data_IF_209123579904
#
_entry.id   IF_209123579904
#
_cell.length_a   1.000
_cell.length_b   1.000
_cell.length_c   1.000
_cell.angle_alpha   90.00
_cell.angle_beta   90.00
_cell.angle_gamma   90.00
#
_symmetry.space_group_name_H-M   'P 1'
#
loop_
_entity.id
_entity.type
_entity.pdbx_description
1 polymer ?
#
# COMPACT_ATOMS: atom_id res chain seq x y z
N UNK A 1 8.58 12.38 -36.35
CA UNK A 1 7.07 11.49 -35.92
C UNK A 1 7.07 10.00 -35.86
N UNK A 2 8.05 9.98 -34.49
CA UNK A 2 7.97 8.19 -34.17
C UNK A 2 6.99 8.36 -32.82
N UNK A 3 6.44 7.77 -32.30
CA UNK A 3 6.33 7.40 -30.87
C UNK A 3 7.05 6.57 -30.51
N UNK A 4 7.77 5.91 -29.85
CA UNK A 4 8.83 4.71 -29.01
C UNK A 4 8.06 4.50 -27.84
N UNK A 5 7.24 3.75 -28.00
CA UNK A 5 6.90 3.18 -26.38
C UNK A 5 7.52 2.26 -26.01
N UNK A 6 8.07 2.35 -24.64
CA UNK A 6 8.59 1.69 -23.73
C UNK A 6 8.07 1.72 -22.55
N UNK A 7 7.39 0.58 -22.45
CA UNK A 7 6.53 -0.16 -21.56
C UNK A 7 7.05 -0.95 -20.67
N UNK A 8 7.87 -0.94 -19.65
CA UNK A 8 8.75 -2.02 -18.70
C UNK A 8 8.68 -1.94 -17.02
N UNK A 9 8.72 -3.09 -16.65
CA UNK A 9 8.90 -2.69 -15.24
C UNK A 9 6.98 -2.60 -14.47
N UNK A 10 7.31 -4.18 -14.11
CA UNK A 10 5.83 -4.11 -13.03
C UNK A 10 6.75 -4.51 -12.10
N UNK A 11 6.85 -3.80 -10.64
CA UNK A 11 6.60 -3.87 -9.38
C UNK A 11 5.44 -3.59 -8.68
N UNK A 12 3.83 -4.22 -8.82
CA UNK A 12 2.79 -4.03 -7.90
C UNK A 12 1.88 -5.28 -7.16
N UNK A 13 2.24 -5.33 -6.09
CA UNK A 13 1.42 -6.32 -5.03
C UNK A 13 0.28 -5.88 -4.65
N UNK A 14 0.03 -4.37 -4.47
CA UNK A 14 -1.55 -3.95 -3.79
C UNK A 14 -2.71 -3.69 -4.81
N UNK A 15 -2.43 -4.01 -6.12
CA UNK A 15 -3.18 -3.74 -7.53
C UNK A 15 -4.60 -5.10 -6.88
N UNK A 16 -4.46 -6.23 -6.11
CA UNK A 16 -5.06 -7.36 -5.91
C UNK A 16 -6.49 -6.69 -5.42
N UNK A 17 -6.68 -5.86 -4.45
CA UNK A 17 -7.75 -5.31 -4.09
C UNK A 17 -8.83 -4.95 -4.70
N UNK A 18 -8.37 -4.16 -6.01
CA UNK A 18 -9.10 -3.49 -7.09
C UNK A 18 -10.14 -5.02 -8.20
N UNK A 19 -9.16 -5.91 -8.24
CA UNK A 19 -9.67 -7.05 -8.84
C UNK A 19 -10.73 -8.04 -8.57
N UNK A 20 -11.00 -8.05 -7.15
CA UNK A 20 -11.85 -8.90 -6.52
C UNK A 20 -13.37 -8.29 -6.72
N UNK A 21 -13.59 -7.12 -6.54
CA UNK A 21 -15.36 -6.73 -6.56
C UNK A 21 -15.87 -6.42 -7.83
N UNK A 22 -15.25 -7.06 -8.50
CA UNK A 22 -16.40 -6.73 -10.32
C UNK A 22 -16.38 -8.46 -10.98
N UNK A 23 -17.26 -9.08 -10.18
CA UNK A 23 -18.14 -10.49 -10.71
C UNK A 23 -19.78 -10.51 -10.27
N UNK A 24 -20.05 -9.61 -10.78
CA UNK A 24 -21.83 -9.93 -11.16
C UNK A 24 -21.51 -11.63 -11.39
N UNK A 25 -22.23 -12.38 -11.15
CA UNK A 25 -21.96 -14.12 -11.48
C UNK A 25 -23.73 -13.65 -12.40
N UNK A 26 -23.65 -14.07 -13.85
CA UNK A 26 -24.77 -14.94 -14.54
C UNK A 26 -24.48 -16.49 -14.43
N UNK A 27 -25.23 -17.29 -14.12
CA UNK A 27 -25.48 -18.71 -13.60
C UNK A 27 -26.01 -19.28 -15.26
N UNK A 28 -25.21 -20.36 -15.61
CA UNK A 28 -25.51 -21.43 -16.47
C UNK A 28 -24.80 -22.23 -16.47
N UNK A 29 -24.70 -23.74 -16.15
CA UNK A 29 -24.06 -24.65 -16.19
C UNK A 29 -24.16 -25.60 -17.42
N UNK A 30 -22.96 -25.73 -17.86
CA UNK A 30 -22.94 -27.22 -19.10
C UNK A 30 -21.71 -27.73 -18.95
N UNK A 31 -21.61 -29.59 -19.44
CA UNK A 31 -20.14 -29.77 -19.21
C UNK A 31 -19.03 -30.25 -20.12
N UNK A 32 -18.48 -30.80 -18.98
CA UNK A 32 -17.24 -31.92 -19.82
C UNK A 32 -16.00 -31.35 -20.59
N UNK A 33 -14.84 -32.00 -20.37
CA UNK A 33 -13.79 -32.33 -20.84
C UNK A 33 -12.51 -31.17 -21.09
N UNK A 34 -11.65 -31.77 -20.39
CA UNK A 34 -10.14 -31.62 -20.44
C UNK A 34 -9.19 -30.85 -21.84
N UNK A 35 -8.26 -30.60 -21.01
CA UNK A 35 -7.08 -29.44 -21.73
C UNK A 35 -6.16 -30.09 -21.31
N UNK A 36 -4.89 -31.17 -22.44
CA UNK A 36 -3.97 -31.36 -21.89
C UNK A 36 -3.06 -30.15 -22.48
N UNK A 37 -2.01 -29.97 -21.09
CA UNK A 37 -0.90 -28.97 -21.28
C UNK A 37 0.41 -29.71 -21.61
N UNK A 38 0.76 -29.47 -22.84
CA UNK A 38 2.03 -30.22 -23.46
C UNK A 38 2.91 -29.14 -22.71
N UNK A 39 4.26 -29.79 -22.44
CA UNK A 39 5.65 -29.11 -21.26
C UNK A 39 6.38 -28.91 -22.67
N UNK A 40 6.41 -28.26 -23.82
CA UNK A 40 7.20 -27.97 -24.40
C UNK A 40 8.51 -26.74 -24.18
N UNK A 41 9.47 -27.56 -23.77
CA UNK A 41 10.36 -26.24 -23.43
C UNK A 41 10.79 -25.17 -24.33
N UNK A 42 11.16 -23.80 -23.68
CA UNK A 42 11.26 -22.76 -23.56
C UNK A 42 12.01 -21.59 -22.68
N UNK A 43 13.18 -21.87 -22.82
CA UNK A 43 13.88 -21.08 -21.43
C UNK A 43 14.04 -19.94 -21.69
N UNK A 44 13.17 -18.90 -21.70
CA UNK A 44 13.35 -17.45 -21.00
C UNK A 44 14.43 -16.77 -20.38
N UNK A 45 15.88 -16.30 -20.74
CA UNK A 45 16.52 -16.28 -19.52
C UNK A 45 15.70 -14.76 -18.81
N UNK A 46 15.48 -15.17 -17.08
CA UNK A 46 14.60 -13.82 -16.91
C UNK A 46 15.98 -13.35 -15.64
N UNK A 47 16.36 -12.14 -16.80
CA UNK A 47 16.64 -11.46 -15.61
C UNK A 47 16.43 -10.88 -14.26
N UNK A 48 16.57 -10.82 -12.81
CA UNK A 48 15.94 -11.32 -11.86
C UNK A 48 16.40 -9.52 -11.35
N UNK A 49 17.01 -8.68 -11.90
CA UNK A 49 17.22 -7.53 -10.74
C UNK A 49 16.09 -6.56 -10.88
N UNK A 50 14.77 -6.57 -11.34
CA UNK A 50 13.75 -5.76 -10.85
C UNK A 50 12.10 -6.55 -10.46
N UNK A 51 12.86 -7.75 -9.77
CA UNK A 51 12.19 -8.41 -9.19
C UNK A 51 10.96 -7.48 -7.61
N UNK A 52 9.72 -7.50 -7.85
CA UNK A 52 9.24 -6.78 -6.70
C UNK A 52 9.67 -7.10 -5.45
N UNK A 53 10.10 -5.62 -5.05
CA UNK A 53 11.09 -5.16 -3.98
C UNK A 53 10.37 -6.05 -2.58
N UNK A 54 8.65 -6.27 -2.63
CA UNK A 54 8.11 -6.75 -1.20
C UNK A 54 8.94 -8.00 -0.74
N UNK A 55 8.70 -8.89 -2.07
CA UNK A 55 9.25 -10.40 -2.29
C UNK A 55 10.54 -10.46 -1.29
N UNK A 56 11.11 -9.66 -2.42
CA UNK A 56 12.54 -9.56 -2.11
C UNK A 56 13.17 -9.35 -0.26
N UNK A 57 12.17 -7.90 -0.01
CA UNK A 57 12.38 -7.79 1.30
C UNK A 57 12.44 -8.78 2.64
N UNK A 58 10.84 -9.55 2.00
CA UNK A 58 10.35 -10.90 2.81
C UNK A 58 10.60 -12.18 2.82
N UNK A 59 11.42 -12.48 1.46
CA UNK A 59 12.14 -13.97 1.03
C UNK A 59 13.11 -14.41 2.22
N UNK A 60 12.68 -14.91 3.44
CA UNK A 60 13.99 -15.62 3.66
C UNK A 60 13.82 -17.22 3.41
N UNK A 61 14.43 -18.14 2.64
CA UNK A 61 15.25 -19.20 2.44
C UNK A 61 14.10 -20.04 2.04
N UNK A 62 14.56 -21.24 1.20
CA UNK A 62 13.81 -22.09 0.32
C UNK A 62 13.14 -23.07 1.23
N UNK A 63 12.21 -24.28 0.95
CA UNK A 63 11.71 -25.59 1.44
C UNK A 63 10.60 -25.25 2.59
N UNK A 64 9.15 -25.14 1.99
CA UNK A 64 8.31 -26.12 1.86
C UNK A 64 7.33 -26.23 1.14
N UNK A 65 7.62 -27.37 -0.05
CA UNK A 65 6.42 -27.17 -0.85
C UNK A 65 5.06 -28.22 -0.41
N UNK A 66 3.79 -27.72 -1.11
CA UNK A 66 2.36 -27.85 -0.11
C UNK A 66 2.20 -27.33 1.04
N UNK A 67 1.84 -25.20 0.75
CA UNK A 67 1.21 -24.68 1.66
C UNK A 67 -0.23 -24.64 1.27
N UNK A 68 -1.31 -25.52 1.95
CA UNK A 68 -2.38 -25.28 2.04
C UNK A 68 -2.69 -23.97 2.48
N UNK A 69 -3.10 -22.50 1.52
CA UNK A 69 -2.81 -21.18 1.70
C UNK A 69 -4.60 -21.19 2.35
N UNK A 70 -4.44 -20.70 3.16
CA UNK A 70 -5.73 -20.02 4.03
C UNK A 70 -6.63 -19.55 2.68
N UNK A 71 -7.73 -19.53 2.87
CA UNK A 71 -9.06 -18.91 2.18
C UNK A 71 -10.16 -17.79 3.36
N UNK A 72 -9.32 -17.78 4.49
CA UNK A 72 -10.07 -17.11 5.44
C UNK A 72 -9.81 -15.49 4.91
N UNK A 73 -11.03 -14.45 5.10
CA UNK A 73 -10.56 -12.68 4.58
C UNK A 73 -10.73 -12.65 5.87
N UNK A 74 -10.20 -10.99 6.52
CA UNK A 74 -9.90 -10.56 7.43
C UNK A 74 -11.01 -9.27 7.22
N UNK A 75 -11.69 -8.62 7.77
CA UNK A 75 -12.34 -7.14 7.88
C UNK A 75 -11.45 -5.95 8.21
N UNK A 76 -10.92 -5.04 7.76
CA UNK A 76 -10.23 -4.11 7.66
C UNK A 76 -11.30 -3.20 8.76
N UNK A 77 -10.35 -2.13 9.69
CA UNK A 77 -11.00 -0.81 10.12
C UNK A 77 -11.36 0.20 9.08
N UNK A 78 -10.95 -0.18 7.77
CA UNK A 78 -11.14 1.31 7.17
C UNK A 78 -12.56 1.11 6.82
N UNK A 79 -13.66 1.82 6.78
CA UNK A 79 -14.78 2.32 6.15
C UNK A 79 -15.32 2.30 4.57
N UNK A 80 -16.17 1.79 4.03
CA UNK A 80 -16.53 1.71 2.95
C UNK A 80 -17.36 3.32 2.74
N UNK A 81 -17.15 3.59 1.04
CA UNK A 81 -18.34 4.86 1.24
C UNK A 81 -19.53 4.30 1.16
N UNK A 82 -19.71 3.06 0.62
CA UNK A 82 -20.88 1.97 1.08
C UNK A 82 -20.79 1.43 2.88
N UNK A 83 -22.02 1.15 2.98
CA UNK A 83 -21.74 0.15 4.54
C UNK A 83 -21.21 -0.64 4.90
N UNK A 84 -20.43 -0.48 5.81
CA UNK A 84 -19.42 -1.67 6.62
C UNK A 84 -18.08 -1.72 5.74
N UNK A 85 -17.28 -2.44 5.97
CA UNK A 85 -15.65 -2.13 5.77
C UNK A 85 -15.15 -2.57 4.81
N UNK A 86 -13.89 -2.60 4.71
CA UNK A 86 -12.84 -3.17 3.84
C UNK A 86 -12.69 -4.34 3.80
N UNK A 87 -12.69 -5.58 2.82
CA UNK A 87 -12.58 -7.01 3.40
C UNK A 87 -11.29 -7.12 2.98
N UNK A 88 -9.97 -7.73 3.90
CA UNK A 88 -8.48 -8.24 2.01
C UNK A 88 -8.88 -9.39 2.50
N UNK A 89 -8.12 -9.15 1.36
CA UNK A 89 -8.04 -10.91 0.01
C UNK A 89 -7.34 -11.89 1.52
N UNK A 90 -7.96 -13.15 0.75
CA UNK A 90 -7.71 -14.45 1.89
C UNK A 90 -5.45 -14.49 1.44
N UNK A 91 -5.03 -15.21 1.55
CA UNK A 91 -3.98 -15.99 1.34
C UNK A 91 -4.20 -16.51 -0.30
N UNK A 92 -4.85 -17.61 0.03
CA UNK A 92 -5.39 -18.20 -1.69
C UNK A 92 -5.53 -17.45 -2.63
N UNK A 93 -6.77 -16.33 -2.44
CA UNK A 93 -6.78 -14.81 -3.24
C UNK A 93 -5.46 -14.21 -3.45
N UNK A 94 -4.94 -13.76 -2.72
CA UNK A 94 -3.20 -13.17 -2.93
C UNK A 94 -2.44 -13.69 -3.98
N UNK A 95 -2.12 -14.82 -3.75
CA UNK A 95 -1.19 -15.99 -4.43
C UNK A 95 -1.62 -15.89 -5.81
N UNK A 96 -3.35 -16.10 -5.79
CA UNK A 96 -3.26 -16.45 -6.93
C UNK A 96 -3.12 -15.19 -8.11
N UNK A 97 -3.75 -14.23 -7.25
CA UNK A 97 -3.45 -12.56 -7.94
C UNK A 97 -2.03 -12.61 -8.34
N UNK A 98 -1.27 -12.58 -7.54
CA UNK A 98 0.32 -12.74 -8.01
C UNK A 98 0.46 -13.43 -9.34
N UNK A 99 0.47 -15.24 -9.07
CA UNK A 99 0.43 -15.61 -10.33
C UNK A 99 -0.25 -15.10 -11.72
N UNK A 100 -1.20 -14.70 -11.29
CA UNK A 100 -1.88 -13.92 -12.86
C UNK A 100 -1.38 -13.10 -13.21
N UNK A 101 -0.42 -12.51 -12.34
CA UNK A 101 0.48 -11.25 -12.59
C UNK A 101 1.85 -11.66 -13.13
N UNK A 102 2.33 -13.31 -13.61
CA UNK A 102 3.10 -13.74 -13.60
C UNK A 102 4.45 -13.61 -13.02
N UNK A 103 4.23 -13.00 -11.50
CA UNK A 103 5.09 -13.09 -10.28
C UNK A 103 5.03 -13.91 -9.78
N UNK A 104 6.36 -15.06 -9.81
CA UNK A 104 6.78 -16.43 -9.73
C UNK A 104 6.57 -16.42 -7.86
N UNK A 105 5.60 -16.53 -7.43
CA UNK A 105 4.93 -16.26 -5.82
C UNK A 105 5.40 -17.74 -5.25
N UNK A 106 5.60 -17.44 -4.05
CA UNK A 106 5.90 -18.69 -2.98
C UNK A 106 4.98 -18.97 -2.39
N UNK A 107 4.01 -20.12 -2.13
CA UNK A 107 3.02 -20.25 -1.34
C UNK A 107 3.20 -20.15 0.14
N UNK A 108 4.47 -20.58 0.77
CA UNK A 108 5.10 -20.45 2.10
C UNK A 108 5.26 -18.78 2.31
N UNK A 109 5.03 -17.93 1.50
CA UNK A 109 6.04 -16.75 1.86
C UNK A 109 4.61 -15.83 2.45
N UNK A 110 2.96 -16.22 1.60
CA UNK A 110 1.48 -15.82 1.73
C UNK A 110 1.60 -15.79 3.33
N UNK A 111 1.82 -16.74 4.22
CA UNK A 111 1.56 -16.44 5.53
C UNK A 111 2.00 -15.58 6.47
N UNK A 112 3.66 -14.56 5.95
CA UNK A 112 3.81 -13.72 6.32
C UNK A 112 3.86 -12.75 5.60
N UNK A 113 3.77 -12.30 4.16
CA UNK A 113 3.78 -11.41 3.41
C UNK A 113 1.89 -10.37 3.60
N UNK A 114 0.75 -11.94 3.56
CA UNK A 114 -0.49 -11.19 3.46
C UNK A 114 -0.58 -10.43 4.89
N UNK A 115 -0.49 -11.05 6.05
CA UNK A 115 -0.43 -9.92 7.17
C UNK A 115 0.47 -8.79 7.22
N UNK A 116 1.22 -8.55 6.71
CA UNK A 116 2.06 -7.79 6.92
C UNK A 116 1.73 -6.17 5.80
N UNK A 117 1.22 -7.05 4.76
CA UNK A 117 0.23 -5.87 4.16
C UNK A 117 -0.91 -5.37 4.61
N UNK A 118 -1.90 -6.20 5.23
CA UNK A 118 -2.90 -5.23 5.80
C UNK A 118 -2.46 -4.91 6.76
N UNK A 119 -1.46 -5.18 8.02
CA UNK A 119 -1.04 -3.85 9.03
C UNK A 119 -0.63 -2.58 8.19
N UNK A 120 0.31 -2.95 6.96
CA UNK A 120 0.60 -1.29 6.07
C UNK A 120 -0.62 -0.64 5.75
N UNK A 121 -1.88 -1.44 5.23
CA UNK A 121 -2.97 -0.75 4.64
C UNK A 121 -3.53 -0.09 6.36
N UNK A 122 -3.77 -0.81 7.13
CA UNK A 122 -4.30 -0.53 8.38
C UNK A 122 -3.53 1.30 9.02
N UNK A 123 -2.19 0.71 8.64
CA UNK A 123 -1.12 2.10 9.37
C UNK A 123 -1.44 3.57 8.49
N UNK A 124 -1.51 2.71 6.97
CA UNK A 124 -1.57 4.21 5.87
C UNK A 124 -3.27 4.75 6.57
N UNK A 125 -4.16 3.88 6.74
CA UNK A 125 -5.46 4.87 7.40
C UNK A 125 -5.37 5.07 8.56
N UNK A 126 -4.54 4.95 9.45
CA UNK A 126 -4.35 5.61 10.54
C UNK A 126 -3.69 7.48 10.28
N UNK A 127 -2.62 7.37 9.58
CA UNK A 127 -1.98 8.34 8.74
C UNK A 127 -3.47 9.34 8.13
N UNK A 128 -4.09 9.03 7.36
CA UNK A 128 -5.13 9.75 6.65
C UNK A 128 -5.59 9.94 7.30
N UNK A 129 -6.15 9.18 8.80
CA UNK A 129 -7.18 9.74 10.21
C UNK A 129 -6.75 11.20 10.85
N UNK A 130 -5.10 11.13 10.93
CA UNK A 130 -4.50 12.19 11.70
C UNK A 130 -4.35 13.46 10.64
N UNK A 131 -4.44 13.37 9.40
CA UNK A 131 -4.91 14.46 8.58
C UNK A 131 -6.29 15.09 8.60
N UNK A 132 -7.42 13.87 8.71
CA UNK A 132 -8.61 14.35 8.66
C UNK A 132 -9.20 14.66 10.79
N UNK A 133 -8.46 14.57 11.32
CA UNK A 133 -8.59 14.88 12.98
C UNK A 133 -8.95 16.59 13.20
N UNK A 134 -10.04 16.74 13.11
CA UNK A 134 -10.88 17.86 13.82
C UNK A 134 -11.22 18.37 12.42
N UNK A 135 -11.23 18.33 11.30
CA UNK A 135 -12.13 18.51 9.79
C UNK A 135 -13.56 18.20 9.95
N UNK A 136 -13.97 17.96 11.02
CA UNK A 136 -15.70 17.61 11.45
C UNK A 136 -16.22 16.47 10.33
N UNK A 137 -15.18 15.45 10.03
CA UNK A 137 -16.05 14.13 10.07
C UNK A 137 -16.60 13.47 10.76
N UNK A 138 -16.94 13.93 12.11
CA UNK A 138 -17.69 13.04 13.40
C UNK A 138 -19.39 13.11 12.99
N UNK A 139 -19.65 14.69 12.54
CA UNK A 139 -20.52 15.36 12.33
C UNK A 139 -21.30 14.47 11.18
N UNK A 140 -20.54 13.50 10.26
CA UNK A 140 -21.68 13.20 9.26
C UNK A 140 -21.02 11.24 9.40
N UNK A 141 -20.98 10.71 10.34
CA UNK A 141 -20.50 9.32 10.66
C UNK A 141 -19.26 8.80 10.04
N UNK A 142 -18.15 9.78 10.39
CA UNK A 142 -17.02 9.52 9.93
C UNK A 142 -16.57 9.45 8.32
N UNK A 143 -14.93 9.32 8.32
CA UNK A 143 -14.02 9.64 7.02
C UNK A 143 -14.05 7.83 6.36
N UNK A 144 -14.23 7.98 5.18
CA UNK A 144 -15.09 6.88 4.22
C UNK A 144 -13.77 6.46 2.89
N UNK A 145 -13.37 5.38 2.95
CA UNK A 145 -12.35 5.11 1.54
C UNK A 145 -13.14 4.79 0.64
N UNK A 146 -13.27 5.92 -0.23
CA UNK A 146 -14.11 5.52 -1.77
C UNK A 146 -13.14 4.42 -2.77
N UNK A 147 -11.84 4.68 -2.72
CA UNK A 147 -10.81 4.18 -3.49
C UNK A 147 -9.68 4.26 -3.56
N UNK A 148 -9.27 3.23 -4.20
CA UNK A 148 -8.05 3.37 -4.03
C UNK A 148 -7.07 2.99 -5.42
N UNK A 149 -6.01 3.48 -6.00
CA UNK A 149 -5.45 3.07 -7.20
C UNK A 149 -3.56 3.11 -7.10
N UNK A 150 -3.40 2.02 -7.24
CA UNK A 150 -2.06 1.73 -7.52
C UNK A 150 -1.07 2.55 -8.91
N UNK A 151 -0.52 3.76 -8.10
CA UNK A 151 1.07 4.19 -9.42
C UNK A 151 2.02 3.96 -9.35
N UNK A 152 2.65 3.21 -9.84
CA UNK A 152 3.93 2.22 -9.75
C UNK A 152 4.77 3.30 -10.13
N UNK A 153 4.62 4.14 -11.18
CA UNK A 153 5.41 4.44 -12.59
C UNK A 153 5.66 5.97 -11.99
N UNK A 154 4.33 6.59 -11.82
CA UNK A 154 4.04 7.45 -10.96
C UNK A 154 4.95 8.70 -10.00
N UNK A 155 6.47 8.81 -10.17
CA UNK A 155 7.03 9.45 -8.81
C UNK A 155 5.92 10.75 -8.82
N UNK A 156 5.91 10.75 -7.12
CA UNK A 156 5.12 12.03 -6.76
C UNK A 156 6.27 13.36 -7.14
N UNK A 157 5.78 14.57 -7.13
CA UNK A 157 6.37 15.91 -6.80
C UNK A 157 7.48 15.93 -5.96
N UNK A 158 6.91 15.26 -4.64
CA UNK A 158 8.14 15.60 -3.59
C UNK A 158 9.16 14.47 -4.13
N UNK A 159 9.14 12.84 -4.20
CA UNK A 159 9.94 11.89 -4.53
C UNK A 159 10.72 12.99 -5.78
N UNK A 160 9.93 13.22 -6.84
CA UNK A 160 11.47 13.44 -7.93
C UNK A 160 12.20 14.57 -7.32
N UNK A 161 11.55 15.60 -6.34
CA UNK A 161 12.87 16.66 -5.49
C UNK A 161 13.93 15.83 -4.64
N UNK A 162 13.38 14.80 -3.92
CA UNK A 162 13.92 14.43 -2.79
C UNK A 162 15.03 13.37 -3.90
N UNK A 163 14.53 12.75 -4.64
CA UNK A 163 15.60 11.91 -5.50
C UNK A 163 16.95 12.86 -6.19
N UNK A 164 16.87 14.27 -6.61
CA UNK A 164 17.44 14.90 -7.29
C UNK A 164 18.63 15.56 -6.03
N UNK A 165 18.13 15.20 -4.83
CA UNK A 165 18.86 15.58 -3.71
C UNK A 165 19.29 14.22 -3.07
N UNK A 166 19.78 13.32 -3.76
CA UNK A 166 20.08 11.93 -3.58
C UNK A 166 19.58 11.08 -2.84
N UNK A 167 18.24 11.22 -2.23
CA UNK A 167 17.36 10.40 -1.74
C UNK A 167 16.80 9.13 -2.02
N UNK A 168 16.44 8.04 -1.78
CA UNK A 168 15.68 6.81 -1.89
C UNK A 168 14.59 7.22 -2.56
N UNK A 169 14.24 6.87 -3.87
CA UNK A 169 13.11 6.88 -4.82
C UNK A 169 12.23 5.75 -3.68
N UNK A 170 10.65 6.38 -3.62
CA UNK A 170 9.97 5.61 -3.21
C UNK A 170 9.87 4.31 -4.42
N UNK A 171 9.20 2.83 -3.41
CA UNK A 171 9.17 1.52 -3.83
C UNK A 171 7.97 1.11 -4.84
N UNK A 172 7.13 2.00 -3.61
CA UNK A 172 5.15 2.13 -4.47
C UNK A 172 4.71 3.21 -4.30
N UNK A 173 3.75 3.86 -4.45
CA UNK A 173 3.11 4.99 -4.36
C UNK A 173 1.40 4.65 -4.68
N UNK A 174 0.37 4.96 -4.17
CA UNK A 174 -0.59 4.82 -3.97
C UNK A 174 -1.28 5.98 -3.87
N UNK A 175 -2.49 6.20 -4.53
CA UNK A 175 -3.26 7.34 -4.53
C UNK A 175 -4.61 7.09 -3.73
N UNK A 176 -5.05 6.93 -2.69
CA UNK A 176 -6.24 6.86 -1.79
C UNK A 176 -7.56 8.13 -1.90
N UNK A 177 -8.41 7.82 -2.39
CA UNK A 177 -9.59 8.77 -2.08
C UNK A 177 -10.04 9.03 -1.18
N UNK A 178 -10.25 9.75 -0.66
CA UNK A 178 -11.11 9.90 0.95
C UNK A 178 -12.44 10.71 0.70
N UNK A 179 -13.94 10.17 1.13
CA UNK A 179 -14.74 11.45 1.68
C UNK A 179 -15.13 11.23 2.89
N UNK A 180 -15.50 12.49 3.09
CA UNK A 180 -15.81 13.15 4.34
C UNK A 180 -16.82 14.32 4.10
N UNK A 181 -18.02 13.89 4.49
CA UNK A 181 -19.03 14.69 3.93
C UNK A 181 -19.68 14.61 2.69
N UNK A 182 -19.38 14.20 1.93
CA UNK A 182 -19.71 14.43 0.63
C UNK A 182 -18.21 15.41 0.24
N UNK A 183 -17.56 15.64 0.73
CA UNK A 183 -16.18 16.15 0.24
C UNK A 183 -14.76 15.49 0.07
N UNK A 184 -14.77 14.81 -1.06
CA UNK A 184 -13.37 13.71 -1.79
C UNK A 184 -12.38 14.91 -1.28
N UNK A 185 -11.22 14.10 -1.19
CA UNK A 185 -10.27 14.00 -0.65
C UNK A 185 -9.38 13.09 -1.34
N UNK A 186 -8.22 13.84 -2.21
CA UNK A 186 -7.22 12.53 -2.93
C UNK A 186 -6.19 12.65 -1.81
N UNK A 187 -5.63 11.15 -1.13
CA UNK A 187 -4.60 11.29 -1.07
C UNK A 187 -3.23 10.42 -1.69
N UNK A 188 -1.75 11.17 -1.31
CA UNK A 188 -0.91 10.72 -1.93
C UNK A 188 -0.28 9.78 -0.90
N UNK A 189 0.44 8.44 -0.91
CA UNK A 189 0.96 7.71 0.22
C UNK A 189 1.73 7.04 -0.65
N UNK A 190 3.45 7.23 -0.50
CA UNK A 190 4.24 6.83 -0.67
C UNK A 190 5.25 6.09 -0.17
N UNK A 191 5.39 4.74 -0.37
CA UNK A 191 6.23 3.80 0.48
C UNK A 191 7.60 3.63 0.01
N UNK A 192 8.38 3.54 1.33
CA UNK A 192 9.86 4.08 1.19
C UNK A 192 10.52 2.93 2.17
N UNK A 193 11.94 2.39 1.23
CA UNK A 193 12.50 1.03 2.30
C UNK A 193 12.92 1.89 3.83
N UNK A 194 12.62 1.56 4.78
CA UNK A 194 13.53 2.03 5.97
C UNK A 194 14.66 1.97 6.38
N UNK A 195 15.73 2.14 6.85
CA UNK A 195 17.19 1.47 7.49
C UNK A 195 16.59 0.33 8.11
N UNK A 196 17.27 -0.95 7.92
CA UNK A 196 17.45 -2.16 8.85
C UNK A 196 18.09 -1.41 10.19
N UNK A 197 17.07 -2.35 11.14
CA UNK A 197 17.73 -1.66 12.64
C UNK A 197 19.01 -2.67 12.93
N UNK A 198 19.78 -2.34 12.89
CA UNK A 198 21.67 -3.32 13.38
C UNK A 198 21.06 -4.14 14.67
N UNK A 199 20.35 -4.20 15.57
CA UNK A 199 19.40 -4.75 16.00
C UNK A 199 18.77 -5.89 16.63
N UNK A 200 17.89 -5.59 15.65
CA UNK A 200 16.57 -6.29 15.22
C UNK A 200 16.67 -7.06 14.24
N UNK A 201 17.42 -6.64 13.29
CA UNK A 201 17.62 -6.87 11.62
C UNK A 201 15.80 -7.19 10.42
N UNK A 202 15.53 -6.43 11.33
CA UNK A 202 13.85 -6.24 10.84
C UNK A 202 14.04 -5.51 9.62
N UNK A 203 13.41 -5.54 8.33
CA UNK A 203 13.52 -4.34 7.67
C UNK A 203 12.50 -3.62 8.03
N UNK A 204 12.82 -2.22 7.83
CA UNK A 204 12.01 -1.08 8.22
C UNK A 204 11.30 -0.47 7.14
N UNK A 205 10.32 0.18 7.19
CA UNK A 205 9.65 0.81 6.43
C UNK A 205 8.74 2.15 6.38
N UNK A 206 9.08 3.10 5.80
CA UNK A 206 8.53 4.56 6.46
C UNK A 206 7.23 4.76 5.31
N UNK A 207 6.21 5.57 5.45
CA UNK A 207 5.63 6.04 5.05
C UNK A 207 5.09 7.76 5.06
N UNK A 208 5.46 7.98 3.73
CA UNK A 208 5.03 9.29 3.31
C UNK A 208 3.67 9.51 3.02
N UNK A 209 2.62 10.21 3.73
CA UNK A 209 1.23 10.18 3.18
C UNK A 209 0.86 12.02 3.70
N UNK A 210 0.33 12.53 2.97
CA UNK A 210 -0.04 13.64 2.48
C UNK A 210 -1.36 14.00 1.32
N UNK A 211 -2.28 15.10 1.50
CA UNK A 211 -3.51 15.75 0.53
C UNK A 211 -2.46 16.06 -0.26
N UNK A 212 -2.93 15.58 -1.86
CA UNK A 212 -2.85 15.66 -2.94
C UNK A 212 -3.19 17.39 -3.10
N UNK A 213 -2.17 17.81 -3.78
CA UNK A 213 -2.27 19.45 -3.99
C UNK A 213 -3.13 19.87 -5.41
N UNK A 214 -4.21 18.81 -5.58
CA UNK A 214 -5.09 19.32 -6.31
C UNK A 214 -6.34 19.73 -6.40
N UNK A 215 -6.64 20.40 -4.65
CA UNK A 215 -7.87 21.39 -4.50
C UNK A 215 -7.14 22.18 -3.50
N UNK A 216 -7.71 23.37 -3.27
CA UNK A 216 -7.60 24.27 -2.06
C UNK A 216 -7.54 23.99 -1.14
N UNK A 217 -8.56 22.90 0.07
CA UNK A 217 -8.52 22.43 0.75
C UNK A 217 -7.18 21.84 1.02
N UNK A 218 -6.78 21.17 0.10
CA UNK A 218 -5.56 20.14 0.30
C UNK A 218 -4.37 20.68 0.60
N UNK A 219 -4.16 22.11 -0.25
CA UNK A 219 -3.23 22.69 0.28
C UNK A 219 -3.29 23.94 1.44
N UNK A 220 -4.36 24.14 1.93
CA UNK A 220 -4.58 24.21 3.12
C UNK A 220 -4.08 23.30 3.99
N UNK A 221 -4.79 22.29 4.15
CA UNK A 221 -4.35 20.93 5.25
C UNK A 221 -2.87 20.97 5.01
N UNK A 222 -2.35 21.03 4.01
CA UNK A 222 -0.45 20.95 4.01
C UNK A 222 -0.22 22.23 5.08
N UNK A 223 -0.44 23.38 4.57
CA UNK A 223 0.00 24.81 5.06
C UNK A 223 -0.28 24.63 6.53
N UNK A 224 -1.31 24.19 6.78
CA UNK A 224 -1.82 24.31 8.39
C UNK A 224 -0.63 23.18 9.06
N UNK A 225 -0.78 21.89 8.56
CA UNK A 225 0.58 21.12 9.05
C UNK A 225 1.65 21.71 9.25
N UNK A 226 2.27 22.22 8.08
CA UNK A 226 3.12 23.14 8.26
C UNK A 226 3.80 24.14 9.22
N UNK A 227 3.03 24.71 9.60
CA UNK A 227 2.73 25.79 10.39
C UNK A 227 2.94 25.35 11.44
N UNK A 228 1.84 24.52 12.22
CA UNK A 228 1.70 23.87 13.33
C UNK A 228 2.76 22.94 13.83
N UNK A 229 3.55 22.22 12.53
CA UNK A 229 5.31 21.42 12.89
C UNK A 229 6.32 22.72 13.04
N UNK A 230 5.98 23.49 11.96
CA UNK A 230 7.27 24.85 11.90
C UNK A 230 7.16 25.80 13.11
N UNK A 231 6.09 26.00 13.71
CA UNK A 231 5.63 27.30 14.85
C UNK A 231 5.58 26.49 16.14
N UNK A 232 5.00 25.59 15.95
CA UNK A 232 4.31 24.97 17.39
C UNK A 232 5.90 24.17 17.83
N UNK A 233 6.51 23.70 17.22
CA UNK A 233 8.10 23.71 17.96
C UNK A 233 9.21 25.08 18.07
N UNK A 234 8.35 25.77 17.64
CA UNK A 234 9.51 27.27 18.39
C UNK A 234 8.61 27.76 19.68
N UNK A 235 7.46 27.46 20.53
CA UNK A 235 6.67 27.71 21.40
C UNK A 235 6.76 26.44 22.27
N UNK A 236 7.19 25.25 22.23
CA UNK A 236 7.22 23.95 23.05
C UNK A 236 8.90 24.03 23.26
N UNK A 237 9.72 24.66 23.12
CA UNK A 237 11.54 24.45 23.75
C UNK A 237 10.79 25.01 24.88
N UNK A 238 10.29 25.49 25.80
CA UNK A 238 10.37 25.88 27.25
C UNK A 238 9.63 25.16 28.45
N UNK A 239 10.02 23.87 28.52
CA UNK A 239 9.36 23.27 29.98
C UNK A 239 9.43 21.85 29.37
N UNK A 240 10.45 21.00 30.61
CA UNK A 240 10.90 21.27 32.15
C UNK A 240 11.56 19.76 32.32
N UNK A 241 13.05 20.35 32.82
CA UNK A 241 13.75 19.27 33.10
C UNK A 241 13.12 18.43 34.21
N UNK A 242 12.89 16.95 34.42
CA UNK A 242 12.87 16.40 35.79
C UNK A 242 13.53 16.57 36.71
N UNK A 243 13.15 17.26 38.05
CA UNK A 243 13.66 17.57 39.30
C UNK A 243 14.03 15.96 39.67
N UNK A 244 14.81 15.53 40.25
CA UNK A 244 15.68 14.54 41.01
C UNK A 244 14.70 14.49 42.41
N UNK A 245 13.96 13.62 42.58
CA UNK A 245 13.80 12.80 44.26
C UNK A 245 14.15 12.12 44.35
N UNK A 246 15.37 11.79 45.44
CA UNK A 246 15.91 11.02 46.15
C UNK A 246 15.93 11.62 47.96
N UNK A 247 15.19 11.13 48.34
CA UNK A 247 15.27 10.71 49.92
C UNK A 247 14.32 10.25 50.45
#
# INVERSE_FOLDING_TARGET
MYMSRTLCVRPFIFSCLSLCSRRRVPTTMSDNNSCPIDHSSNSCPVDHSARSSWTSLFSSNPHSSSANLSTEREVSTIPKASDGNWVYPSEAQFFSAMARKNHNPQAADMKTIVPIHNAVNERAWIEILKWEAGRGGEACGGVKLVNFKGRPNDKSPRARWKMLLGYAAPFDRHDWVVDRCGTQTRYVIDFYTGRSDPTTNRPSFYLDVRPALDNWESARMRSGRFFETWFGSFTSGSSSSPAKEAS
#
